data_IF_856401898750
#
_entry.id   IF_856401898750
#
_cell.length_a   1.000
_cell.length_b   1.000
_cell.length_c   1.000
_cell.angle_alpha   90.00
_cell.angle_beta   90.00
_cell.angle_gamma   90.00
#
_symmetry.space_group_name_H-M   'P 1'
#
loop_
_entity.id
_entity.type
_entity.pdbx_description
1 polymer ?
#
# COMPACT_ATOMS: atom_id res chain seq x y z
N UNK A 1 19.44 34.14 61.31
CA UNK A 1 20.12 33.79 60.33
C UNK A 1 20.92 32.23 59.38
N UNK A 2 20.51 32.33 57.68
CA UNK A 2 19.69 32.75 56.86
C UNK A 2 20.26 31.49 56.01
N UNK A 3 18.94 31.67 54.83
CA UNK A 3 19.01 30.85 53.84
C UNK A 3 18.92 29.18 53.19
N UNK A 4 17.73 29.08 53.08
CA UNK A 4 16.76 28.25 51.99
C UNK A 4 17.80 28.12 50.95
N UNK A 5 18.40 26.52 50.28
CA UNK A 5 18.78 26.69 49.20
C UNK A 5 17.30 26.08 48.08
N UNK A 6 16.58 26.69 47.52
CA UNK A 6 15.61 25.85 46.67
C UNK A 6 16.08 25.42 45.44
N UNK A 7 15.63 24.50 45.11
CA UNK A 7 15.39 23.87 43.42
C UNK A 7 16.28 24.07 42.35
N UNK A 8 16.67 23.20 42.20
CA UNK A 8 16.84 23.03 40.95
C UNK A 8 16.22 21.34 40.03
N UNK A 9 15.02 21.74 39.68
CA UNK A 9 13.98 20.83 39.25
C UNK A 9 15.34 20.42 38.20
N UNK A 10 15.04 19.36 37.85
CA UNK A 10 15.87 18.25 36.50
C UNK A 10 14.22 18.75 35.66
N UNK A 11 14.46 19.09 34.75
CA UNK A 11 14.19 19.56 33.61
C UNK A 11 14.22 18.18 33.00
N UNK A 12 13.23 17.03 33.23
CA UNK A 12 12.42 15.65 32.49
C UNK A 12 12.40 16.66 31.14
N UNK A 13 12.80 16.73 30.15
CA UNK A 13 13.10 17.51 28.91
C UNK A 13 13.11 16.12 28.10
N UNK A 14 11.56 14.91 28.16
CA UNK A 14 11.50 14.07 27.26
C UNK A 14 10.61 15.07 26.17
N UNK A 15 11.79 15.66 25.46
CA UNK A 15 11.04 15.53 23.84
C UNK A 15 10.80 14.67 22.88
N UNK A 16 9.88 14.37 22.81
CA UNK A 16 9.47 13.85 21.47
C UNK A 16 10.10 12.91 20.75
N UNK A 17 11.04 12.34 20.78
CA UNK A 17 11.65 11.29 19.84
C UNK A 17 10.31 10.37 18.97
N UNK A 18 9.17 10.45 19.59
CA UNK A 18 8.43 9.45 18.48
C UNK A 18 7.61 10.05 17.89
N UNK A 19 7.62 11.80 17.71
CA UNK A 19 6.66 11.83 16.46
C UNK A 19 8.12 12.14 15.32
N UNK A 20 9.49 11.74 15.12
CA UNK A 20 9.75 12.36 14.03
C UNK A 20 10.10 10.88 13.06
N UNK A 21 9.66 9.68 13.73
CA UNK A 21 10.01 8.41 13.63
C UNK A 21 8.98 7.87 12.15
N UNK A 22 7.45 8.07 12.70
CA UNK A 22 6.60 7.95 12.14
C UNK A 22 6.50 8.54 10.84
N UNK A 23 6.90 10.23 10.81
CA UNK A 23 7.02 10.92 9.63
C UNK A 23 8.05 10.25 8.46
N UNK A 24 9.24 9.70 9.04
CA UNK A 24 10.23 9.22 7.94
C UNK A 24 9.65 8.12 7.24
N UNK A 25 8.84 6.73 8.11
CA UNK A 25 8.44 5.80 7.57
C UNK A 25 7.25 6.35 6.82
N UNK A 26 5.81 7.59 7.05
CA UNK A 26 5.43 7.47 6.14
C UNK A 26 5.49 7.83 4.81
N UNK A 27 6.63 9.09 5.04
CA UNK A 27 7.25 9.54 3.86
C UNK A 27 7.69 9.06 2.62
N UNK A 28 8.66 7.39 3.30
CA UNK A 28 8.98 6.17 2.72
C UNK A 28 7.52 5.64 2.01
N UNK A 29 6.51 4.87 2.78
CA UNK A 29 5.18 4.45 2.38
C UNK A 29 4.85 5.02 0.87
N UNK A 30 4.23 6.66 1.38
CA UNK A 30 3.97 7.61 0.14
C UNK A 30 5.17 7.24 -0.86
N UNK A 31 6.30 6.95 -1.21
CA UNK A 31 6.99 6.95 -1.74
C UNK A 31 7.00 6.27 -2.27
N UNK A 32 7.12 4.56 -1.47
CA UNK A 32 6.80 3.39 -2.68
C UNK A 32 5.57 3.38 -3.35
N UNK A 33 4.07 4.12 -2.92
CA UNK A 33 2.54 4.56 -3.17
C UNK A 33 2.79 5.10 -4.45
N UNK A 34 3.89 6.30 -5.09
CA UNK A 34 4.29 7.29 -5.81
C UNK A 34 5.03 6.67 -6.78
N UNK A 35 5.58 5.84 -6.45
CA UNK A 35 7.10 5.28 -7.63
C UNK A 35 6.82 3.70 -7.77
N UNK A 36 6.93 3.40 -9.22
CA UNK A 36 6.60 2.07 -9.31
C UNK A 36 7.75 1.50 -9.12
N UNK A 37 9.21 2.02 -9.64
CA UNK A 37 10.13 1.18 -9.49
C UNK A 37 10.03 0.85 -8.26
N UNK A 38 10.23 1.33 -6.90
CA UNK A 38 10.14 1.05 -5.76
C UNK A 38 8.79 -0.06 -5.35
N UNK A 39 8.07 -0.35 -5.82
CA UNK A 39 7.08 -1.67 -5.94
C UNK A 39 8.38 -2.94 -6.54
N UNK A 40 9.03 -2.84 -6.92
CA UNK A 40 9.49 -4.27 -7.27
C UNK A 40 11.25 -4.26 -6.74
N UNK A 41 11.72 -3.10 -5.61
CA UNK A 41 12.42 -3.27 -4.50
C UNK A 41 12.75 -4.94 -4.19
N UNK A 42 13.86 -5.16 -4.09
CA UNK A 42 14.16 -6.28 -3.77
C UNK A 42 13.63 -6.34 -2.23
N UNK A 43 13.10 -7.30 -1.39
CA UNK A 43 13.06 -7.81 -0.37
C UNK A 43 13.89 -6.84 1.11
N UNK A 44 15.03 -7.60 0.76
CA UNK A 44 16.20 -6.90 1.46
C UNK A 44 16.26 -5.43 1.60
N UNK A 45 16.19 -4.93 0.27
CA UNK A 45 16.82 -3.63 0.32
C UNK A 45 15.81 -2.81 0.80
N UNK A 46 14.02 -3.08 0.57
CA UNK A 46 13.27 -2.64 1.36
C UNK A 46 13.34 -2.41 2.76
N UNK A 47 13.31 -3.80 3.21
CA UNK A 47 13.83 -4.17 5.19
C UNK A 47 14.77 -3.28 5.31
N UNK A 48 15.98 -2.88 4.38
CA UNK A 48 17.08 -2.17 4.73
C UNK A 48 16.52 -0.46 4.84
N UNK A 49 15.49 -0.24 3.84
CA UNK A 49 15.17 1.18 4.02
C UNK A 49 14.12 1.53 5.22
N UNK A 50 13.09 0.62 5.46
CA UNK A 50 12.42 0.39 6.61
C UNK A 50 13.32 0.81 7.83
N UNK A 51 14.40 0.09 7.53
CA UNK A 51 14.90 -0.04 8.86
C UNK A 51 16.05 1.45 9.53
N UNK A 52 16.00 2.37 8.15
CA UNK A 52 16.76 3.51 7.94
C UNK A 52 16.05 4.54 8.69
N UNK A 53 14.62 4.26 8.02
CA UNK A 53 13.19 4.95 8.39
C UNK A 53 12.48 4.96 9.57
N UNK A 54 13.72 3.76 10.57
CA UNK A 54 13.19 3.34 12.06
C UNK A 54 11.52 3.28 11.99
N UNK A 55 11.29 2.11 11.34
CA UNK A 55 9.66 1.47 11.14
C UNK A 55 9.71 0.31 12.34
N UNK A 56 8.82 -0.35 12.60
CA UNK A 56 8.60 -1.17 13.54
C UNK A 56 9.39 -2.50 13.23
N UNK A 57 9.46 -3.31 13.66
CA UNK A 57 10.23 -4.50 13.41
C UNK A 57 9.67 -5.56 13.30
N UNK A 58 8.28 -5.93 13.27
CA UNK A 58 6.98 -6.10 12.46
C UNK A 58 7.01 -5.85 10.70
N UNK A 59 7.18 -4.45 10.91
CA UNK A 59 6.83 -3.79 9.31
C UNK A 59 8.31 -4.22 8.23
N UNK A 60 9.76 -4.45 9.65
CA UNK A 60 11.00 -4.83 8.69
C UNK A 60 10.69 -5.98 8.50
N UNK A 61 9.58 -6.95 9.51
CA UNK A 61 10.23 -8.29 9.21
C UNK A 61 9.29 -8.76 7.95
N UNK A 62 8.00 -8.46 7.79
CA UNK A 62 7.14 -8.62 6.99
C UNK A 62 7.59 -8.20 5.36
N UNK A 63 8.35 -7.06 5.55
CA UNK A 63 8.41 -6.29 3.95
C UNK A 63 9.81 -7.61 3.29
N UNK A 64 10.82 -8.10 4.52
CA UNK A 64 11.67 -8.76 3.96
C UNK A 64 11.25 -10.51 3.76
N UNK A 65 10.11 -11.25 4.75
CA UNK A 65 9.42 -12.74 4.38
C UNK A 65 8.16 -12.42 3.15
N UNK A 66 7.85 -11.07 2.99
CA UNK A 66 6.36 -11.68 2.58
C UNK A 66 5.16 -11.75 3.62
N UNK A 67 5.45 -11.66 4.67
CA UNK A 67 4.56 -12.73 5.60
C UNK A 67 4.15 -11.48 6.65
N UNK A 68 2.87 -11.02 6.62
CA UNK A 68 1.80 -9.66 7.03
C UNK A 68 1.20 -10.51 8.32
N UNK A 69 1.26 -11.76 8.76
CA UNK A 69 1.15 -12.26 10.00
C UNK A 69 1.44 -11.60 11.24
N UNK A 70 2.91 -10.92 11.78
CA UNK A 70 3.05 -10.46 12.74
C UNK A 70 2.55 -8.59 12.61
N UNK A 71 2.13 -7.95 11.49
CA UNK A 71 1.75 -6.85 11.31
C UNK A 71 0.12 -6.53 11.85
N UNK A 72 -0.50 -7.89 10.95
CA UNK A 72 -2.13 -8.61 12.11
C UNK A 72 -1.98 -8.48 13.56
N UNK A 73 -0.93 -9.13 14.33
CA UNK A 73 -0.40 -9.18 15.57
C UNK A 73 -0.54 -7.55 16.05
N UNK A 74 0.63 -6.27 15.45
CA UNK A 74 0.60 -5.05 16.10
C UNK A 74 -0.19 -4.12 15.62
N UNK A 75 -0.94 -4.09 14.27
CA UNK A 75 -1.80 -2.94 14.02
C UNK A 75 -3.23 -3.51 14.62
N UNK A 76 -3.47 -4.94 14.81
CA UNK A 76 -4.72 -5.47 14.88
C UNK A 76 -5.62 -5.80 13.39
N UNK A 77 -6.63 -6.78 13.60
CA UNK A 77 -7.16 -7.37 12.33
C UNK A 77 -7.92 -6.59 11.72
N UNK A 78 -7.74 -5.00 10.77
CA UNK A 78 -8.74 -4.42 9.81
C UNK A 78 -8.55 -5.29 8.69
N UNK A 79 -10.12 -4.97 8.06
CA UNK A 79 -10.70 -5.84 7.19
C UNK A 79 -10.45 -4.05 6.19
N UNK A 80 -9.04 -4.25 5.18
CA UNK A 80 -9.23 -3.20 4.00
C UNK A 80 -9.94 -4.14 3.04
N UNK A 81 -11.38 -3.85 3.04
CA UNK A 81 -12.38 -3.85 2.38
C UNK A 81 -12.09 -3.05 0.67
N UNK A 82 -11.47 -4.06 -0.27
CA UNK A 82 -10.92 -2.79 -1.51
C UNK A 82 -12.44 -2.05 -2.13
N UNK A 83 -12.32 -1.14 -2.39
CA UNK A 83 -12.85 -0.06 -3.01
C UNK A 83 -13.49 -0.43 -4.30
N UNK A 84 -14.91 -1.63 -4.40
CA UNK A 84 -15.05 -2.65 -5.26
C UNK A 84 -14.95 -1.23 -6.74
N UNK A 85 -14.08 -1.01 -7.50
CA UNK A 85 -13.85 -0.04 -8.55
C UNK A 85 -13.52 -1.47 -9.29
N UNK A 86 -14.79 -2.59 -10.33
CA UNK A 86 -14.89 -2.74 -11.23
C UNK A 86 -14.02 -2.12 -12.32
N UNK A 87 -12.79 -2.05 -12.23
CA UNK A 87 -12.45 -1.49 -13.94
C UNK A 87 -12.18 -2.49 -14.88
N UNK A 88 -13.81 -2.53 -15.44
CA UNK A 88 -13.82 -3.31 -16.83
C UNK A 88 -12.70 -2.34 -17.65
N UNK A 89 -12.33 -3.26 -18.31
CA UNK A 89 -11.34 -2.55 -19.80
C UNK A 89 -12.57 -2.08 -20.44
N UNK A 90 -12.42 -0.85 -21.05
CA UNK A 90 -12.81 -0.52 -22.76
C UNK A 90 -12.93 -0.73 -23.49
N UNK A 91 -14.27 -2.41 -23.82
CA UNK A 91 -13.97 -2.68 -24.62
C UNK A 91 -14.43 -2.02 -26.35
N UNK A 92 -13.44 -1.24 -26.53
CA UNK A 92 -13.57 -0.74 -28.07
C UNK A 92 -14.85 -1.24 -28.54
N UNK A 93 -16.17 -1.00 -28.92
CA UNK A 93 -16.86 -1.26 -29.42
C UNK A 93 -16.48 -1.63 -31.17
N UNK A 94 -16.12 -2.99 -31.17
CA UNK A 94 -15.89 -3.83 -32.83
C UNK A 94 -17.47 -3.45 -33.34
N UNK A 95 -16.87 -2.29 -34.41
CA UNK A 95 -17.98 -1.32 -35.41
C UNK A 95 -18.88 -3.22 -35.85
N UNK A 96 -20.30 -3.16 -35.74
CA UNK A 96 -20.84 -4.15 -36.30
C UNK A 96 -20.54 -4.62 -37.48
N UNK A 97 -20.10 -5.60 -37.79
CA UNK A 97 -19.99 -5.95 -39.56
C UNK A 97 -21.45 -5.62 -40.53
N UNK A 98 -20.80 -4.89 -41.48
CA UNK A 98 -22.24 -4.79 -42.28
C UNK A 98 -22.93 -6.35 -42.74
N UNK A 99 -24.02 -6.97 -42.42
CA UNK A 99 -24.49 -8.03 -42.71
C UNK A 99 -24.95 -7.83 -44.42
N UNK A 100 -24.28 -8.54 -45.01
CA UNK A 100 -23.96 -9.13 -46.66
C UNK A 100 -25.57 -10.06 -46.37
N UNK A 101 -26.46 -9.60 -47.42
CA UNK A 101 -27.68 -10.27 -47.54
C UNK A 101 -27.43 -11.62 -47.68
N UNK A 102 -28.13 -12.33 -46.53
CA UNK A 102 -27.77 -14.29 -46.77
C UNK A 102 -28.58 -14.50 -47.78
N UNK A 103 -28.44 -14.51 -49.15
CA UNK A 103 -29.21 -15.28 -50.45
C UNK A 103 -29.96 -16.83 -49.87
N UNK A 104 -31.08 -16.63 -49.11
CA UNK A 104 -31.82 -17.92 -48.87
C UNK A 104 -31.87 -18.70 -50.01
N UNK A 105 -31.62 -19.77 -50.39
CA UNK A 105 -31.71 -20.45 -51.69
C UNK A 105 -33.35 -20.55 -51.69
N UNK A 106 -34.30 -20.71 -52.95
CA UNK A 106 -35.39 -20.92 -52.67
C UNK A 106 -36.07 -22.26 -52.11
N UNK A 107 -36.94 -22.79 -51.53
CA UNK A 107 -36.89 -24.28 -51.35
C UNK A 107 -37.25 -24.98 -52.51
N UNK A 108 -36.62 -25.92 -53.44
CA UNK A 108 -37.07 -26.35 -54.28
C UNK A 108 -38.12 -27.39 -54.49
N UNK A 109 -38.86 -27.32 -54.58
CA UNK A 109 -39.99 -28.52 -55.65
C UNK A 109 -39.08 -30.03 -55.90
N UNK A 110 -39.58 -31.27 -55.14
CA UNK A 110 -39.56 -32.08 -55.30
C UNK A 110 -40.74 -32.80 -54.81
N UNK A 111 -41.67 -33.33 -55.45
CA UNK A 111 -42.37 -34.37 -56.05
C UNK A 111 -43.60 -35.02 -54.92
#
# INVERSE_FOLDING_TARGET
MGKLRSHGRRAFFIATLQGKKMKDTIELLEAIGRDASLRHTPADEMAHLLGQAQASAALVAAAASGDSSQLTAEFGQLSNQAPQVTQMPAREEEEPAEEEPLEIPAPGSQS
#
